data_IF_549221247328
#
_entry.id   IF_549221247328
#
_cell.length_a   1.000
_cell.length_b   1.000
_cell.length_c   1.000
_cell.angle_alpha   90.00
_cell.angle_beta   90.00
_cell.angle_gamma   90.00
#
_symmetry.space_group_name_H-M   'P 1'
#
loop_
_entity.id
_entity.type
_entity.pdbx_description
1 polymer ?
#
# COMPACT_ATOMS: atom_id res chain seq x y z
N UNK A 1 22.20 -4.36 21.88
CA UNK A 1 21.17 -3.35 20.86
C UNK A 1 21.60 -3.94 19.81
N UNK A 2 20.21 -4.83 18.54
CA UNK A 2 20.10 -4.19 17.44
C UNK A 2 20.76 -2.82 16.50
N UNK A 3 21.99 -2.88 15.99
CA UNK A 3 21.94 -1.33 15.25
C UNK A 3 21.02 -1.22 14.36
N UNK A 4 20.26 0.36 14.13
CA UNK A 4 19.33 0.94 13.71
C UNK A 4 20.16 1.95 12.75
N UNK A 5 20.26 1.54 11.51
CA UNK A 5 20.89 2.24 10.33
C UNK A 5 19.80 3.06 9.20
N UNK A 6 20.14 4.28 8.93
CA UNK A 6 19.03 4.58 7.48
C UNK A 6 19.34 3.91 6.81
N UNK A 7 18.55 3.33 5.94
CA UNK A 7 18.57 3.08 4.62
C UNK A 7 19.12 4.18 3.54
N UNK A 8 20.02 3.79 2.60
CA UNK A 8 20.68 4.52 1.50
C UNK A 8 19.58 4.70 0.47
N UNK A 9 19.78 6.32 0.00
CA UNK A 9 19.19 6.36 -0.77
C UNK A 9 19.90 7.02 -1.84
N UNK A 10 19.66 6.74 -2.87
CA UNK A 10 19.81 7.63 -4.09
C UNK A 10 20.11 8.80 -4.23
N UNK A 11 21.08 9.36 -5.03
CA UNK A 11 21.41 10.95 -4.92
C UNK A 11 19.97 12.28 -5.62
N UNK A 12 19.75 13.05 -5.05
CA UNK A 12 18.35 14.11 -5.35
C UNK A 12 17.55 13.56 -4.35
N UNK A 13 17.72 11.95 -3.90
CA UNK A 13 16.20 11.84 -2.79
C UNK A 13 15.93 12.82 -1.80
N UNK A 14 14.82 12.80 -1.45
CA UNK A 14 14.49 13.70 -0.55
C UNK A 14 13.79 12.34 0.74
N UNK A 15 13.89 11.18 0.59
CA UNK A 15 13.47 10.62 1.07
C UNK A 15 13.63 10.84 2.86
N UNK A 16 13.17 11.08 3.48
CA UNK A 16 13.54 11.20 5.33
C UNK A 16 13.26 9.97 6.28
N UNK A 17 12.71 8.58 5.74
CA UNK A 17 12.33 7.56 6.36
C UNK A 17 12.78 6.20 6.15
N UNK A 18 12.65 5.31 6.59
CA UNK A 18 13.24 4.12 6.15
C UNK A 18 14.80 3.84 7.42
N UNK A 19 14.25 2.34 7.58
CA UNK A 19 16.12 2.16 8.03
C UNK A 19 15.71 0.71 7.89
N UNK A 20 17.01 -0.59 8.61
CA UNK A 20 17.22 -1.47 8.94
C UNK A 20 18.06 -1.28 9.52
N UNK A 21 17.12 -3.31 10.21
CA UNK A 21 17.47 -3.67 11.59
C UNK A 21 18.39 -5.09 11.06
N UNK A 22 19.42 -5.49 11.71
CA UNK A 22 19.65 -6.59 12.25
C UNK A 22 19.23 -7.61 13.64
N UNK A 23 18.05 -8.32 13.11
CA UNK A 23 17.37 -8.63 14.47
C UNK A 23 16.79 -10.34 14.09
N UNK A 24 17.30 -11.46 14.86
CA UNK A 24 16.55 -12.62 14.88
C UNK A 24 14.91 -12.33 15.02
N UNK A 25 14.75 -12.43 13.86
CA UNK A 25 12.82 -12.52 13.94
C UNK A 25 12.28 -14.08 14.07
N UNK A 26 13.21 -14.49 13.98
CA UNK A 26 12.13 -16.34 14.05
C UNK A 26 12.14 -16.43 15.83
N UNK A 27 13.32 -15.99 16.45
CA UNK A 27 13.28 -15.85 17.97
C UNK A 27 13.27 -14.67 18.44
N UNK A 28 12.26 -13.33 18.10
CA UNK A 28 12.12 -12.50 18.60
C UNK A 28 11.98 -12.16 20.03
N UNK A 29 12.61 -11.28 20.98
CA UNK A 29 12.15 -10.96 22.26
C UNK A 29 11.27 -9.88 22.16
N UNK A 30 10.96 -9.71 23.75
CA UNK A 30 10.08 -8.40 24.15
C UNK A 30 11.11 -7.17 23.84
N UNK A 31 12.28 -7.16 24.22
CA UNK A 31 13.19 -6.25 23.89
C UNK A 31 13.54 -5.53 22.76
N UNK A 32 14.12 -6.61 21.44
CA UNK A 32 14.12 -6.44 20.17
C UNK A 32 12.89 -5.94 19.54
N UNK A 33 11.69 -6.49 19.97
CA UNK A 33 10.95 -6.07 19.96
C UNK A 33 10.27 -4.58 19.79
N UNK A 34 10.55 -4.26 21.19
CA UNK A 34 10.62 -3.19 21.33
C UNK A 34 11.23 -2.49 20.44
N UNK A 35 12.27 -2.10 19.73
CA UNK A 35 13.49 -1.62 19.23
C UNK A 35 12.84 -1.58 17.89
N UNK A 36 12.16 -2.78 17.27
CA UNK A 36 11.59 -2.71 15.90
C UNK A 36 10.18 -1.72 15.88
N UNK A 37 9.32 -1.76 17.14
CA UNK A 37 8.37 -0.66 16.93
C UNK A 37 8.71 0.67 17.05
N UNK A 38 9.54 0.61 17.91
CA UNK A 38 10.37 2.56 17.93
C UNK A 38 10.69 2.96 16.90
N UNK A 39 11.47 1.85 16.01
CA UNK A 39 11.84 2.17 14.90
C UNK A 39 11.10 2.29 14.09
N UNK A 40 10.11 1.62 13.78
CA UNK A 40 9.04 1.82 12.61
C UNK A 40 7.94 2.75 13.25
N UNK A 41 7.86 3.12 14.02
CA UNK A 41 7.48 4.54 14.42
C UNK A 41 7.73 5.89 13.95
N UNK A 42 9.07 5.92 13.87
CA UNK A 42 9.93 6.85 14.44
C UNK A 42 10.53 6.99 12.82
N UNK A 43 10.14 6.07 12.02
CA UNK A 43 11.00 5.82 10.18
C UNK A 43 9.98 5.15 9.39
N UNK A 44 8.73 4.75 9.78
CA UNK A 44 7.69 4.38 9.03
C UNK A 44 8.22 3.19 8.15
N UNK A 45 9.67 2.99 7.98
CA UNK A 45 10.22 1.63 6.94
C UNK A 45 11.02 0.89 7.80
N UNK A 46 10.96 -0.06 8.24
CA UNK A 46 12.12 -1.20 8.67
C UNK A 46 12.49 -2.48 7.89
N UNK A 47 13.30 -2.31 7.30
CA UNK A 47 14.07 -3.69 6.35
C UNK A 47 14.96 -4.56 7.10
N UNK A 48 14.60 -5.88 6.98
CA UNK A 48 15.60 -6.70 7.59
C UNK A 48 15.80 -7.49 6.17
N UNK A 49 17.39 -7.71 6.34
CA UNK A 49 18.07 -8.32 5.33
C UNK A 49 18.40 -10.10 5.53
N UNK A 50 18.29 -10.53 4.73
CA UNK A 50 18.57 -12.04 5.44
C UNK A 50 17.38 -13.21 5.46
N UNK A 51 16.29 -12.97 5.53
CA UNK A 51 15.24 -13.84 5.94
C UNK A 51 15.17 -14.88 5.14
N UNK A 52 15.57 -15.55 4.38
CA UNK A 52 15.33 -16.50 3.79
C UNK A 52 14.78 -17.78 4.43
N UNK A 53 15.02 -18.38 5.80
CA UNK A 53 14.26 -18.79 6.36
C UNK A 53 13.43 -18.59 7.48
N UNK A 54 12.86 -17.33 7.46
CA UNK A 54 11.98 -16.59 8.35
C UNK A 54 10.67 -17.62 8.16
N UNK A 55 10.25 -18.24 9.18
CA UNK A 55 8.99 -19.12 8.77
C UNK A 55 7.82 -18.26 8.66
N UNK A 56 6.40 -18.79 8.22
CA UNK A 56 5.31 -18.02 7.99
C UNK A 56 4.73 -17.61 9.52
N UNK A 57 4.81 -18.81 10.39
CA UNK A 57 4.48 -18.17 11.59
C UNK A 57 5.13 -17.01 12.27
N UNK A 58 6.79 -16.71 12.44
CA UNK A 58 7.34 -15.81 12.71
C UNK A 58 7.14 -14.12 12.04
N UNK A 59 6.73 -14.54 10.62
CA UNK A 59 5.75 -13.68 10.03
C UNK A 59 4.66 -12.56 10.56
N UNK A 60 3.86 -13.53 10.82
CA UNK A 60 2.44 -13.53 11.30
C UNK A 60 2.64 -13.03 12.84
N UNK A 61 3.69 -13.63 13.51
CA UNK A 61 3.62 -13.20 15.34
C UNK A 61 4.22 -11.83 15.20
N UNK A 62 5.18 -11.45 14.53
CA UNK A 62 5.75 -10.24 14.25
C UNK A 62 4.63 -9.34 14.13
N UNK A 63 3.85 -9.26 12.95
CA UNK A 63 2.62 -8.68 12.89
C UNK A 63 1.62 -8.64 13.46
N UNK A 64 1.40 -9.74 13.89
CA UNK A 64 0.00 -9.45 15.33
C UNK A 64 0.85 -8.72 16.38
N UNK A 65 1.74 -8.86 17.05
CA UNK A 65 2.66 -8.04 17.97
C UNK A 65 2.18 -6.33 17.55
N UNK A 66 2.22 -5.50 17.08
CA UNK A 66 1.51 -4.39 16.32
C UNK A 66 0.16 -4.05 17.01
N UNK A 67 -0.85 -5.41 17.25
CA UNK A 67 -2.32 -5.77 17.57
C UNK A 67 -2.74 -6.76 17.78
N UNK A 68 -2.43 -6.92 19.10
CA UNK A 68 -2.78 -8.46 19.50
C UNK A 68 -4.12 -8.89 19.97
N UNK A 69 -4.61 -7.99 19.47
CA UNK A 69 -6.69 -8.21 19.40
C UNK A 69 -6.98 -8.79 18.14
N UNK A 70 -6.36 -8.39 17.07
CA UNK A 70 -6.22 -7.83 15.55
C UNK A 70 -6.40 -9.88 15.36
N UNK A 71 -7.54 -10.72 14.56
CA UNK A 71 -7.53 -12.21 14.40
C UNK A 71 -7.84 -12.14 12.44
N UNK A 72 -8.30 -10.84 11.79
CA UNK A 72 -8.87 -11.39 10.91
C UNK A 72 -7.74 -10.83 9.84
N UNK A 73 -6.96 -11.21 8.46
CA UNK A 73 -6.48 -10.54 7.66
C UNK A 73 -7.14 -9.27 6.86
N UNK A 74 -6.14 -8.23 6.63
CA UNK A 74 -6.47 -6.66 6.51
C UNK A 74 -7.78 -6.61 5.21
N UNK A 75 -8.04 -7.52 4.66
CA UNK A 75 -8.77 -7.36 3.18
C UNK A 75 -10.14 -8.43 3.49
N UNK A 76 -11.59 -8.17 2.85
CA UNK A 76 -12.85 -8.69 2.85
C UNK A 76 -12.42 -10.34 2.29
N UNK A 77 -12.65 -11.18 2.91
CA UNK A 77 -12.73 -12.60 3.36
C UNK A 77 -14.44 -13.14 2.17
N UNK A 78 -14.87 -12.28 1.49
CA UNK A 78 -16.22 -12.73 0.85
C UNK A 78 -16.38 -13.62 -0.50
N UNK A 79 -16.18 -15.14 -0.40
CA UNK A 79 -15.81 -15.73 -1.93
C UNK A 79 -15.76 -15.35 -2.92
N UNK A 80 -16.17 -14.22 -3.28
CA UNK A 80 -16.94 -13.82 -4.73
C UNK A 80 -16.08 -12.11 -5.13
N UNK A 81 -15.15 -12.09 -3.69
CA UNK A 81 -14.28 -10.66 -4.62
C UNK A 81 -13.43 -10.85 -5.30
N UNK A 82 -12.49 -10.20 -6.45
CA UNK A 82 -11.88 -9.97 -7.82
C UNK A 82 -10.56 -10.18 -6.86
N UNK A 83 -10.16 -10.06 -5.55
CA UNK A 83 -9.22 -10.27 -4.19
C UNK A 83 -8.73 -11.54 -4.19
N UNK A 84 -10.08 -12.16 -4.07
CA UNK A 84 -9.85 -13.88 -3.32
C UNK A 84 -8.98 -14.37 -4.46
N UNK A 85 -8.89 -14.38 -5.93
CA UNK A 85 -8.04 -15.00 -7.50
C UNK A 85 -6.83 -14.46 -7.07
N UNK A 86 -6.25 -13.57 -6.81
CA UNK A 86 -4.88 -13.41 -6.12
C UNK A 86 -3.89 -13.35 -5.17
N UNK A 87 -4.61 -14.09 -4.03
CA UNK A 87 -4.20 -13.83 -2.73
C UNK A 87 -4.84 -15.41 -2.46
N UNK A 88 -3.52 -15.94 -1.98
CA UNK A 88 -3.24 -17.60 -1.58
C UNK A 88 -2.90 -17.87 0.01
N UNK A 89 -3.54 -18.12 0.96
CA UNK A 89 -3.15 -17.99 2.25
C UNK A 89 -2.12 -19.39 2.71
N UNK A 90 -0.87 -19.07 3.14
CA UNK A 90 -0.06 -20.64 3.20
C UNK A 90 -1.07 -21.86 4.39
N UNK A 91 -1.43 -22.96 3.67
CA UNK A 91 -2.00 -23.76 5.10
C UNK A 91 -1.67 -23.87 5.97
N UNK A 92 -0.50 -23.40 6.57
CA UNK A 92 -0.14 -23.63 8.39
C UNK A 92 -0.22 -22.57 8.94
N UNK A 93 -0.79 -21.15 7.90
CA UNK A 93 -0.43 -20.08 8.95
C UNK A 93 -1.17 -18.96 7.51
N UNK A 94 -2.81 -19.28 7.59
CA UNK A 94 -3.43 -18.59 6.36
C UNK A 94 -3.82 -16.92 6.63
N UNK A 95 -3.05 -15.95 7.01
CA UNK A 95 -2.62 -15.07 7.65
C UNK A 95 -1.95 -14.52 6.61
N UNK A 96 -0.88 -14.88 6.37
CA UNK A 96 0.36 -15.13 5.42
C UNK A 96 0.13 -15.68 4.19
N UNK A 97 -0.26 -14.22 3.28
CA UNK A 97 -0.62 -14.34 2.03
C UNK A 97 0.83 -14.62 0.95
N UNK A 98 0.47 -15.41 -0.43
CA UNK A 98 1.03 -15.39 -1.02
C UNK A 98 1.29 -14.43 -2.50
N UNK A 99 1.83 -13.68 -2.93
CA UNK A 99 1.80 -12.85 -4.08
C UNK A 99 3.11 -12.73 -4.96
N UNK A 100 2.53 -12.65 -6.50
CA UNK A 100 3.97 -12.77 -7.42
C UNK A 100 3.34 -12.33 -8.53
N UNK A 101 4.16 -13.34 -9.48
CA UNK A 101 3.96 -13.59 -10.95
C UNK A 101 4.67 -15.00 -10.90
N UNK A 102 3.55 -15.62 -12.43
CA UNK A 102 4.50 -16.84 -12.84
C UNK A 102 3.68 -17.79 -11.97
N UNK A 103 4.47 -19.19 -12.88
CA UNK A 103 3.70 -20.65 -12.59
C UNK A 103 4.69 -21.31 -11.45
N UNK A 104 4.45 -21.49 -10.54
CA UNK A 104 5.56 -22.61 -9.20
C UNK A 104 4.72 -23.92 -9.11
N UNK A 105 5.40 -24.71 -9.01
CA UNK A 105 5.06 -26.03 -9.19
C UNK A 105 4.77 -26.50 -7.63
N UNK A 106 5.52 -25.98 -6.75
CA UNK A 106 5.59 -26.07 -5.19
C UNK A 106 5.22 -24.80 -4.28
N UNK A 107 5.00 -24.46 -3.40
CA UNK A 107 5.34 -23.86 -2.56
C UNK A 107 4.82 -23.95 -1.24
N UNK A 108 5.44 -24.21 0.08
CA UNK A 108 5.23 -24.23 1.41
C UNK A 108 3.60 -24.93 1.91
N UNK A 109 3.65 -26.40 1.15
CA UNK A 109 2.45 -26.96 1.08
C UNK A 109 1.65 -26.98 0.00
N UNK A 110 1.33 -25.35 -0.83
CA UNK A 110 0.65 -25.51 -1.64
C UNK A 110 1.15 -26.30 -3.33
N UNK A 111 0.33 -26.58 -4.35
CA UNK A 111 0.75 -26.87 -5.20
C UNK A 111 0.56 -26.27 -6.65
N UNK A 112 0.74 -26.52 -7.63
CA UNK A 112 0.13 -26.08 -8.59
C UNK A 112 -0.50 -24.48 -9.15
N UNK A 113 0.21 -23.81 -8.84
CA UNK A 113 0.12 -22.31 -8.08
C UNK A 113 -0.13 -21.56 -9.46
N UNK A 114 -0.56 -20.37 -9.44
CA UNK A 114 -0.48 -19.45 -11.04
C UNK A 114 -0.31 -18.11 -10.38
N UNK A 115 0.51 -17.42 -9.51
CA UNK A 115 0.28 -16.17 -9.45
C UNK A 115 0.42 -14.90 -10.53
N UNK A 116 0.02 -13.66 -10.00
CA UNK A 116 -0.71 -12.89 -11.18
C UNK A 116 -0.48 -11.51 -10.27
N UNK A 117 0.68 -10.50 -11.03
CA UNK A 117 1.29 -9.29 -11.01
C UNK A 117 0.21 -8.22 -11.72
N UNK A 118 -0.13 -6.94 -11.05
CA UNK A 118 -0.62 -6.23 -11.59
C UNK A 118 -0.05 -5.07 -13.14
N UNK A 119 -0.52 -5.08 -14.06
CA UNK A 119 0.03 -4.31 -14.63
C UNK A 119 -1.03 -2.98 -15.07
N UNK A 120 -0.53 -2.15 -15.62
CA UNK A 120 -1.22 -0.83 -15.79
C UNK A 120 -2.14 -0.90 -17.10
N UNK A 121 -1.49 -1.82 -17.78
CA UNK A 121 -2.70 -1.78 -19.63
C UNK A 121 -4.03 -2.31 -19.03
N UNK A 122 -4.28 -3.26 -17.90
CA UNK A 122 -5.67 -3.40 -16.96
C UNK A 122 -6.29 -1.93 -16.12
N UNK A 123 -5.48 -1.93 -15.48
CA UNK A 123 -6.23 -0.63 -14.50
C UNK A 123 -6.50 0.70 -14.90
N UNK A 124 -5.53 1.64 -16.08
CA UNK A 124 -5.12 2.66 -16.09
C UNK A 124 -5.85 3.10 -18.17
N UNK A 125 -6.83 4.17 -18.14
CA UNK A 125 -7.06 4.54 -19.36
C UNK A 125 -6.15 4.87 -20.55
N UNK A 126 -4.96 5.56 -20.19
CA UNK A 126 -3.91 5.73 -21.18
C UNK A 126 -2.81 4.59 -21.11
N UNK A 127 -2.96 3.16 -21.72
CA UNK A 127 -2.03 2.47 -21.36
C UNK A 127 -0.33 2.59 -22.10
N UNK A 128 0.62 2.37 -21.92
CA UNK A 128 1.82 2.23 -22.68
C UNK A 128 2.05 1.35 -23.56
N UNK A 129 2.49 1.72 -25.13
CA UNK A 129 2.37 0.77 -26.04
C UNK A 129 3.08 -1.01 -26.03
N UNK A 130 2.70 -1.56 -26.58
CA UNK A 130 3.49 -2.90 -25.68
C UNK A 130 4.95 -2.96 -26.46
N UNK A 131 5.05 -2.58 -27.57
CA UNK A 131 6.67 -2.54 -28.36
C UNK A 131 7.54 -1.42 -26.97
N UNK A 132 6.85 -0.59 -26.48
CA UNK A 132 7.33 0.20 -24.91
C UNK A 132 7.58 -0.75 -23.74
N UNK A 133 6.82 -1.18 -23.32
CA UNK A 133 6.34 -2.11 -21.70
C UNK A 133 7.66 -2.69 -21.79
N UNK A 134 8.31 -3.04 -22.22
CA UNK A 134 9.52 -3.65 -21.29
C UNK A 134 10.66 -2.74 -20.97
N UNK A 135 10.36 -0.92 -21.60
CA UNK A 135 11.52 0.05 -20.60
C UNK A 135 10.78 0.86 -20.10
N UNK A 136 9.30 0.66 -20.17
CA UNK A 136 8.50 1.72 -19.26
C UNK A 136 6.92 1.18 -18.98
N UNK A 137 7.53 1.85 -17.73
CA UNK A 137 5.85 1.25 -16.74
C UNK A 137 5.17 2.47 -16.40
N UNK A 138 4.04 2.18 -15.45
CA UNK A 138 2.83 3.11 -14.90
C UNK A 138 3.32 2.54 -13.00
N UNK A 139 2.89 3.54 -12.14
CA UNK A 139 2.78 2.91 -10.62
C UNK A 139 1.28 2.83 -10.87
N UNK A 140 1.08 1.16 -10.31
CA UNK A 140 -0.19 0.66 -10.70
C UNK A 140 -1.52 1.19 -9.83
N UNK A 141 -1.15 1.47 -8.60
CA UNK A 141 -2.10 2.38 -8.06
C UNK A 141 -1.45 2.57 -6.80
N UNK A 142 -1.20 3.71 -5.95
CA UNK A 142 -0.87 4.33 -4.88
C UNK A 142 -2.31 3.96 -3.69
N UNK A 143 -1.72 3.59 -3.01
CA UNK A 143 -3.06 3.07 -1.95
C UNK A 143 -2.36 2.90 0.10
N UNK A 144 -3.40 2.44 0.65
CA UNK A 144 -2.98 1.66 1.76
C UNK A 144 -3.61 0.58 1.49
N UNK A 145 -3.07 -0.71 2.16
CA UNK A 145 -3.44 -1.74 2.62
C UNK A 145 -4.74 -1.67 3.46
N UNK A 146 -6.14 -2.01 3.09
CA UNK A 146 -7.62 -1.14 4.37
C UNK A 146 -8.49 -2.38 2.99
N UNK A 147 -9.30 -2.91 3.65
CA UNK A 147 -10.96 -3.10 2.92
C UNK A 147 -11.72 -1.99 2.69
N UNK A 148 -11.58 -0.88 3.59
CA UNK A 148 -12.05 0.39 3.40
C UNK A 148 -13.38 0.08 3.54
N UNK A 149 -14.36 -0.95 3.98
CA UNK A 149 -15.84 -1.04 4.30
C UNK A 149 -15.71 -2.85 5.66
N UNK A 150 -16.46 -2.19 6.39
CA UNK A 150 -16.44 -3.40 7.57
C UNK A 150 -14.94 -3.15 7.96
N UNK A 151 -13.95 -3.56 7.85
CA UNK A 151 -12.57 -3.69 8.80
C UNK A 151 -11.78 -2.41 8.43
N UNK A 152 -11.26 -2.41 9.48
CA UNK A 152 -9.97 -1.31 9.76
C UNK A 152 -9.09 -1.17 9.05
N UNK A 153 -8.41 -0.39 8.41
CA UNK A 153 -6.88 -0.66 8.14
C UNK A 153 -5.74 -1.33 8.42
N UNK A 154 -4.99 -1.83 8.92
CA UNK A 154 -4.02 -2.92 9.21
C UNK A 154 -3.03 -1.76 9.74
N UNK A 155 -2.93 -1.24 10.65
CA UNK A 155 -1.52 -0.72 11.75
C UNK A 155 -0.29 -0.70 10.95
N UNK A 156 0.13 -2.30 10.58
CA UNK A 156 1.62 -2.80 9.72
C UNK A 156 1.08 -3.60 8.73
N UNK A 157 2.19 -3.28 7.48
CA UNK A 157 2.25 -4.75 6.87
C UNK A 157 3.66 -5.23 6.79
N UNK A 158 3.60 -6.72 6.89
CA UNK A 158 4.75 -7.69 6.60
C UNK A 158 4.64 -7.58 4.61
N UNK A 159 6.01 -7.27 4.18
CA UNK A 159 6.61 -7.80 3.24
C UNK A 159 7.98 -8.57 2.49
N UNK A 160 7.54 -10.12 2.45
CA UNK A 160 9.18 -10.56 2.24
C UNK A 160 9.15 -11.32 0.98
N UNK A 161 10.64 -10.77 0.55
CA UNK A 161 10.86 -11.24 -1.21
C UNK A 161 11.46 -12.50 -0.81
N UNK A 162 10.60 -13.68 -1.27
CA UNK A 162 11.20 -15.37 -1.60
C UNK A 162 11.97 -15.40 -3.16
N UNK A 163 11.68 -14.64 -3.68
CA UNK A 163 11.83 -14.63 -5.11
C UNK A 163 11.63 -13.32 -6.35
N UNK A 164 12.72 -12.70 -6.57
CA UNK A 164 12.68 -11.79 -7.53
C UNK A 164 13.16 -11.43 -8.99
N UNK A 165 12.29 -11.09 -9.77
CA UNK A 165 12.70 -10.67 -11.00
C UNK A 165 14.23 -9.88 -11.00
N UNK A 166 14.95 -10.56 -11.87
CA UNK A 166 16.71 -10.16 -12.32
C UNK A 166 16.93 -9.15 -13.04
N UNK A 167 17.55 -8.21 -12.67
CA UNK A 167 18.53 -7.61 -14.20
C UNK A 167 17.93 -6.48 -14.71
N UNK A 168 16.28 -6.50 -14.91
CA UNK A 168 16.00 -5.27 -15.44
C UNK A 168 15.33 -4.16 -14.40
N UNK A 169 15.37 -3.28 -15.58
CA UNK A 169 14.58 -1.87 -14.60
C UNK A 169 13.88 -1.07 -15.35
N UNK A 170 12.52 -0.48 -15.19
CA UNK A 170 11.57 0.17 -15.75
C UNK A 170 11.67 2.06 -15.79
N UNK A 171 11.44 2.82 -16.86
CA UNK A 171 11.19 4.02 -16.30
C UNK A 171 10.01 4.24 -15.85
N UNK A 172 9.70 4.87 -15.05
CA UNK A 172 7.96 5.17 -14.44
C UNK A 172 7.53 6.44 -15.36
N UNK A 173 6.70 6.65 -16.01
CA UNK A 173 6.01 7.61 -16.73
C UNK A 173 4.66 8.37 -16.13
N UNK A 174 4.99 9.57 -15.51
CA UNK A 174 3.68 9.87 -14.96
C UNK A 174 3.08 10.83 -15.69
N UNK A 175 3.17 10.91 -17.10
CA UNK A 175 1.99 11.25 -17.79
C UNK A 175 0.89 12.53 -17.74
N UNK A 176 1.49 13.29 -16.84
CA UNK A 176 0.24 14.31 -15.96
C UNK A 176 0.71 16.09 -16.33
N UNK A 177 1.71 15.85 -17.33
CA UNK A 177 2.02 17.48 -17.91
C UNK A 177 3.15 17.71 -17.68
N UNK A 178 3.61 16.82 -16.53
CA UNK A 178 4.70 17.55 -15.60
C UNK A 178 6.50 17.20 -16.38
N UNK A 179 6.21 16.38 -16.81
CA UNK A 179 7.12 15.81 -17.34
C UNK A 179 8.51 15.08 -16.50
N UNK A 180 7.65 14.37 -15.46
CA UNK A 180 8.46 13.47 -14.88
C UNK A 180 8.37 12.57 -14.89
N UNK A 181 9.77 11.60 -14.35
CA UNK A 181 9.78 10.05 -14.94
C UNK A 181 10.92 10.08 -13.36
N UNK A 182 10.68 8.13 -13.18
CA UNK A 182 11.34 7.41 -12.21
C UNK A 182 11.85 6.71 -12.53
N UNK A 183 13.36 6.42 -12.90
CA UNK A 183 14.21 5.02 -12.79
C UNK A 183 13.47 3.85 -11.73
N UNK A 184 13.18 2.69 -11.69
CA UNK A 184 12.86 1.45 -10.46
C UNK A 184 13.56 0.58 -10.89
N UNK A 185 14.11 -0.60 -9.74
CA UNK A 185 13.57 -1.90 -10.60
C UNK A 185 12.76 -2.50 -10.51
N UNK A 186 12.62 -3.02 -11.52
CA UNK A 186 11.85 -4.20 -11.87
C UNK A 186 10.47 -4.62 -10.69
N UNK A 187 9.51 -4.95 -10.54
CA UNK A 187 8.55 -5.11 -9.79
C UNK A 187 8.62 -5.28 -8.42
N UNK A 188 8.82 -3.82 -8.26
CA UNK A 188 9.14 -3.02 -6.68
C UNK A 188 8.32 -2.36 -6.20
N UNK A 189 8.34 -2.18 -4.82
CA UNK A 189 7.01 -1.67 -4.25
C UNK A 189 7.65 -0.09 -4.08
N UNK A 190 7.12 0.66 -4.55
CA UNK A 190 7.14 1.60 -4.38
C UNK A 190 6.38 3.02 -3.03
N UNK A 191 7.13 3.43 -2.03
CA UNK A 191 6.45 3.90 -0.77
C UNK A 191 6.64 5.46 -1.12
N UNK A 192 5.66 6.36 -0.12
CA UNK A 192 5.58 7.72 -0.42
C UNK A 192 4.98 7.95 1.46
N UNK A 193 5.47 9.01 1.70
CA UNK A 193 5.38 9.59 3.38
C UNK A 193 4.08 10.39 3.48
N UNK A 194 3.39 9.83 4.51
CA UNK A 194 2.23 10.67 4.58
C UNK A 194 2.00 11.85 5.58
N UNK A 195 3.61 11.79 6.17
CA UNK A 195 4.07 12.91 6.93
C UNK A 195 4.43 13.78 5.91
N UNK A 196 5.55 13.49 5.58
CA UNK A 196 5.87 14.66 4.24
C UNK A 196 4.46 15.02 3.36
N UNK A 197 3.66 14.31 3.09
CA UNK A 197 2.84 14.77 2.33
C UNK A 197 2.04 16.13 3.25
N UNK A 198 1.91 15.67 4.28
CA UNK A 198 1.10 16.63 5.27
C UNK A 198 2.07 17.71 5.82
N UNK A 199 3.26 17.73 5.80
CA UNK A 199 3.88 18.68 6.09
C UNK A 199 4.35 19.64 4.86
N UNK A 200 3.90 19.01 4.09
CA UNK A 200 4.18 20.12 2.54
C UNK A 200 2.64 20.64 2.40
N UNK A 201 1.94 20.54 2.87
CA UNK A 201 0.88 21.12 2.41
C UNK A 201 0.30 22.97 2.97
N UNK A 202 -0.36 23.53 2.31
CA UNK A 202 -0.20 25.37 2.75
C UNK A 202 -1.19 24.75 3.86
N UNK A 203 -1.28 26.14 5.27
CA UNK A 203 -1.74 26.03 6.40
C UNK A 203 -3.29 25.65 5.89
N UNK A 204 -3.80 26.29 5.19
CA UNK A 204 -5.20 26.37 4.86
C UNK A 204 -5.26 24.60 4.84
N UNK A 205 -4.45 24.13 3.64
CA UNK A 205 -5.10 22.66 3.50
C UNK A 205 -4.52 21.93 4.66
N UNK A 206 -3.91 22.63 5.14
CA UNK A 206 -3.26 21.33 6.81
C UNK A 206 -4.62 21.49 7.72
N UNK A 207 -4.92 22.96 7.87
CA UNK A 207 -6.48 22.89 8.85
C UNK A 207 -7.81 22.54 8.18
N UNK A 208 -7.92 22.19 6.73
CA UNK A 208 -9.03 21.41 6.18
C UNK A 208 -8.72 19.83 6.38
N UNK A 209 -7.61 18.90 6.53
CA UNK A 209 -6.96 17.53 6.20
C UNK A 209 -7.46 17.13 7.91
N UNK A 210 -7.04 18.49 9.07
CA UNK A 210 -6.96 18.09 10.13
C UNK A 210 -8.53 17.66 10.82
N UNK A 211 -9.54 18.62 10.30
CA UNK A 211 -10.51 18.67 10.50
C UNK A 211 -11.69 18.01 10.10
N UNK A 212 -11.51 17.71 8.70
CA UNK A 212 -12.40 16.67 7.72
C UNK A 212 -12.14 15.13 8.12
N UNK A 213 -13.32 14.61 7.36
CA UNK A 213 -13.10 13.19 7.26
C UNK A 213 -13.27 12.73 5.95
N UNK A 214 -12.87 11.56 5.51
CA UNK A 214 -13.24 10.82 4.38
C UNK A 214 -14.33 9.81 4.41
N UNK A 215 -15.28 9.53 3.55
CA UNK A 215 -16.25 8.56 3.40
C UNK A 215 -15.56 7.48 2.25
N UNK A 216 -15.60 6.48 2.57
CA UNK A 216 -15.30 5.77 1.01
C UNK A 216 -16.49 5.03 0.58
N UNK A 217 -16.59 4.76 -0.67
CA UNK A 217 -17.54 3.59 -1.12
C UNK A 217 -17.65 2.49 -0.59
N UNK A 218 -19.11 1.68 -0.40
CA UNK A 218 -19.03 0.11 -0.18
C UNK A 218 -18.67 -0.05 -0.81
N UNK A 219 -17.84 -1.72 -0.41
CA UNK A 219 -17.68 -2.75 -1.76
C UNK A 219 -16.55 -1.72 -2.53
N UNK A 220 -15.75 -1.08 -1.83
CA UNK A 220 -15.18 -0.31 -3.04
C UNK A 220 -14.07 -0.35 -4.06
N UNK A 221 -13.76 -1.50 -3.85
CA UNK A 221 -12.54 -2.15 -5.40
C UNK A 221 -13.39 -2.73 -6.02
N UNK A 222 -14.82 -3.07 -5.82
CA UNK A 222 -15.80 -3.79 -7.05
C UNK A 222 -16.27 -2.39 -7.41
N UNK A 223 -16.81 -1.58 -6.46
CA UNK A 223 -17.34 0.05 -7.09
C UNK A 223 -16.33 0.96 -7.66
N UNK A 224 -14.72 1.07 -7.61
CA UNK A 224 -13.67 1.45 -8.78
C UNK A 224 -13.28 0.12 -10.14
N UNK A 225 -14.11 -0.78 -10.04
CA UNK A 225 -13.59 -1.80 -11.04
C UNK A 225 -13.60 -1.56 -12.35
N UNK A 226 -14.66 -0.80 -12.65
CA UNK A 226 -14.87 -0.51 -14.10
C UNK A 226 -14.15 0.86 -14.48
N UNK A 227 -13.99 1.78 -13.62
CA UNK A 227 -13.08 2.81 -13.45
C UNK A 227 -11.36 2.60 -14.19
N UNK A 228 -11.27 3.85 -14.87
CA UNK A 228 -10.01 3.53 -15.06
C UNK A 228 -8.39 4.74 -14.32
N UNK A 229 -7.68 3.80 -14.16
CA UNK A 229 -6.60 5.15 -13.16
C UNK A 229 -6.21 6.21 -14.55
N UNK A 230 -5.99 7.49 -13.76
CA UNK A 230 -5.13 8.18 -14.33
C UNK A 230 -3.35 7.47 -14.49
N UNK A 231 -2.80 8.14 -15.27
CA UNK A 231 -1.41 7.53 -15.82
C UNK A 231 -0.16 7.77 -14.86
N UNK A 232 -0.65 8.64 -13.38
CA UNK A 232 0.42 8.35 -11.97
C UNK A 232 -0.11 6.92 -10.95
N UNK A 233 -1.19 6.41 -11.32
CA UNK A 233 -1.90 5.84 -10.38
C UNK A 233 -2.22 6.10 -9.08
N UNK A 234 -2.53 7.49 -9.34
CA UNK A 234 -2.85 8.38 -7.92
C UNK A 234 -4.60 8.02 -7.82
N UNK A 235 -5.13 8.03 -8.93
CA UNK A 235 -6.45 8.62 -9.11
C UNK A 235 -7.08 7.86 -10.12
N UNK A 236 -8.78 7.71 -10.18
CA UNK A 236 -9.27 7.36 -11.25
C UNK A 236 -10.01 8.71 -11.87
N UNK A 237 -9.82 8.38 -13.09
CA UNK A 237 -11.08 9.18 -14.33
C UNK A 237 -12.41 8.79 -13.56
N UNK A 238 -13.37 10.73 -13.72
CA UNK A 238 -14.41 10.49 -13.14
C UNK A 238 -15.17 10.84 -14.40
N UNK A 239 -15.74 9.42 -15.14
CA UNK A 239 -16.29 9.07 -16.20
C UNK A 239 -17.88 8.47 -15.88
N UNK A 240 -18.20 8.56 -14.49
CA UNK A 240 -19.41 7.35 -14.37
C UNK A 240 -19.39 6.33 -14.94
N UNK A 241 -18.25 5.92 -14.73
CA UNK A 241 -17.81 4.33 -14.59
C UNK A 241 -18.00 3.17 -13.82
N UNK A 242 -18.06 4.15 -12.24
CA UNK A 242 -18.55 3.54 -10.86
C UNK A 242 -19.43 2.30 -11.23
N UNK A 243 -19.30 0.81 -10.46
CA UNK A 243 -20.47 0.04 -10.73
C UNK A 243 -21.54 0.97 -9.63
N UNK A 244 -22.91 0.51 -9.92
CA UNK A 244 -24.43 1.15 -9.42
C UNK A 244 -24.42 0.61 -8.45
N UNK A 245 -24.29 1.31 -7.19
CA UNK A 245 -25.35 0.35 -6.12
C UNK A 245 -26.20 -0.90 -5.93
N UNK A 246 -26.80 -0.88 -7.36
CA UNK A 246 -28.28 -2.03 -7.51
C UNK A 246 -27.25 -2.95 -8.04
N UNK A 247 -25.62 -3.14 -8.19
CA UNK A 247 -25.17 -3.93 -8.94
C UNK A 247 -23.74 -4.28 -7.79
N UNK A 248 -23.89 -3.40 -6.69
CA UNK A 248 -22.97 -4.09 -5.64
C UNK A 248 -23.33 -5.44 -5.04
N UNK A 249 -22.83 -5.83 -4.07
CA UNK A 249 -23.05 -7.24 -3.11
C UNK A 249 -23.89 -5.72 -1.93
N UNK A 250 -24.86 -6.84 -1.36
CA UNK A 250 -25.55 -5.83 -0.13
C UNK A 250 -25.19 -4.94 0.49
N UNK A 251 -25.44 -3.63 0.90
CA UNK A 251 -24.89 -2.72 1.64
C UNK A 251 -25.67 -2.09 2.82
N UNK A 252 -24.88 -2.95 4.17
CA UNK A 252 -24.49 -2.76 5.47
C UNK A 252 -24.36 -1.21 5.61
N UNK A 253 -25.00 0.25 5.68
CA UNK A 253 -24.58 1.16 6.07
C UNK A 253 -23.70 1.41 7.25
N UNK A 254 -23.93 0.44 8.00
CA UNK A 254 -22.87 0.61 9.58
C UNK A 254 -21.73 0.27 9.58
N UNK A 255 -20.91 -0.46 8.54
CA UNK A 255 -20.27 -0.83 8.21
C UNK A 255 -19.19 0.33 6.57
N UNK A 256 -19.99 1.17 6.37
CA UNK A 256 -19.50 2.74 6.00
C UNK A 256 -18.83 3.09 6.54
N UNK A 257 -16.81 2.86 5.77
CA UNK A 257 -15.87 3.74 6.88
C UNK A 257 -15.90 5.62 6.34
N UNK A 258 -16.04 6.06 7.68
CA UNK A 258 -15.85 7.22 7.68
C UNK A 258 -14.14 7.51 8.38
N UNK A 259 -13.61 7.93 8.27
CA UNK A 259 -12.09 7.97 8.70
C UNK A 259 -11.48 9.15 8.62
N UNK A 260 -10.82 9.67 9.52
CA UNK A 260 -10.33 10.91 9.58
C UNK A 260 -9.43 10.97 8.31
N UNK A 261 -9.29 12.26 7.79
CA UNK A 261 -8.17 12.66 7.02
C UNK A 261 -6.54 12.66 7.32
N UNK A 262 -6.31 13.18 8.33
CA UNK A 262 -5.06 13.33 9.38
C UNK A 262 -5.04 12.21 10.06
N UNK A 263 -4.26 11.23 9.64
CA UNK A 263 -4.09 10.13 11.16
C UNK A 263 -2.69 10.31 11.60
N UNK A 264 -2.77 9.79 13.15
CA UNK A 264 -1.77 10.82 14.16
C UNK A 264 -0.96 9.26 14.42
N UNK A 265 0.17 10.16 14.82
CA UNK A 265 1.31 8.59 14.89
C UNK A 265 1.42 8.50 16.43
N UNK A 266 1.11 7.10 16.77
CA UNK A 266 0.98 6.53 18.58
C UNK A 266 2.43 6.87 18.97
N UNK A 267 3.76 6.61 18.66
CA UNK A 267 4.45 7.35 19.33
C UNK A 267 4.70 8.63 19.26
N UNK A 268 4.90 9.16 17.76
CA UNK A 268 5.16 11.00 18.01
C UNK A 268 4.54 12.09 17.86
N UNK A 269 3.26 11.54 17.72
CA UNK A 269 1.94 12.25 18.04
C UNK A 269 1.73 13.51 16.00
N UNK A 270 2.91 12.85 15.68
CA UNK A 270 2.99 13.83 14.12
C UNK A 270 1.54 13.09 13.34
N UNK A 271 1.06 13.90 12.41
CA UNK A 271 0.67 13.89 11.39
C UNK A 271 0.80 13.45 10.16
N UNK A 272 0.01 12.27 9.63
CA UNK A 272 -0.05 12.14 8.43
C UNK A 272 -1.18 12.44 7.84
N UNK A 273 -1.45 13.00 6.31
CA UNK A 273 -1.86 13.04 5.75
C UNK A 273 -2.41 11.57 4.79
N UNK A 274 -3.73 11.25 5.14
CA UNK A 274 -3.76 9.38 4.80
C UNK A 274 -5.63 8.77 4.31
N UNK A 275 -5.21 9.18 2.96
CA UNK A 275 -6.16 8.96 2.47
C UNK A 275 -6.21 7.61 1.48
N UNK A 276 -6.94 6.79 0.92
CA UNK A 276 -7.16 5.58 -0.01
C UNK A 276 -7.67 6.51 -1.52
N UNK A 277 -6.91 6.98 -2.32
CA UNK A 277 -7.31 8.51 -3.34
C UNK A 277 -8.24 7.44 -4.20
N UNK A 278 -7.74 6.00 -4.85
CA UNK A 278 -8.92 5.82 -5.55
C UNK A 278 -10.59 5.70 -5.37
N UNK A 279 -10.47 5.35 -4.04
CA UNK A 279 -12.02 4.57 -3.36
C UNK A 279 -12.80 5.35 -2.53
N UNK A 280 -12.36 6.92 -2.14
CA UNK A 280 -12.80 8.24 -1.89
C UNK A 280 -14.37 8.33 -2.50
N UNK A 281 -15.41 8.74 -1.69
CA UNK A 281 -16.25 9.36 -2.32
C UNK A 281 -17.15 10.54 -2.02
N UNK A 282 -17.36 10.81 -0.89
CA UNK A 282 -17.18 12.10 0.01
C UNK A 282 -16.33 12.34 1.11
N UNK A 283 -16.66 13.83 1.39
CA UNK A 283 -15.25 14.44 2.41
C UNK A 283 -16.72 15.13 3.32
N UNK A 284 -16.51 14.80 4.47
CA UNK A 284 -17.29 15.71 5.61
C UNK A 284 -16.46 16.71 6.13
N UNK A 285 -16.88 17.46 6.71
CA UNK A 285 -16.76 18.82 6.66
C UNK A 285 -16.83 19.83 8.44
N UNK A 286 -15.97 19.81 9.13
CA UNK A 286 -16.10 20.45 10.42
C UNK A 286 -17.44 20.88 10.99
N UNK A 287 -17.88 21.76 10.01
CA UNK A 287 -18.90 22.59 10.15
C UNK A 287 -20.21 21.54 9.64
N UNK A 288 -20.01 20.50 9.43
CA UNK A 288 -21.33 19.30 8.90
C UNK A 288 -21.72 19.24 7.57
N UNK A 289 -21.06 20.29 6.66
CA UNK A 289 -21.21 19.92 5.40
C UNK A 289 -20.79 18.88 4.77
N UNK A 290 -20.95 18.68 3.82
CA UNK A 290 -20.88 17.35 2.96
C UNK A 290 -20.42 17.57 1.21
N UNK A 291 -18.79 17.70 1.22
CA UNK A 291 -18.39 17.84 -0.52
C UNK A 291 -18.70 16.22 -0.82
N UNK A 292 -20.26 16.17 -1.91
CA UNK A 292 -20.00 15.06 -2.82
C UNK A 292 -20.21 14.98 -3.60
N UNK A 293 -19.61 15.89 -4.57
CA UNK A 293 -19.41 15.99 -5.64
C UNK A 293 -18.31 15.06 -6.08
N UNK A 294 -18.16 13.75 -6.86
CA UNK A 294 -17.33 12.97 -6.95
C UNK A 294 -16.20 13.28 -7.42
N UNK A 295 -16.24 14.59 -8.62
CA UNK A 295 -15.03 15.13 -9.47
C UNK A 295 -14.69 16.01 -8.70
N UNK A 296 -14.97 16.78 -7.53
CA UNK A 296 -14.68 17.86 -7.05
C UNK A 296 -13.61 16.92 -5.77
N UNK A 297 -14.27 15.84 -4.98
CA UNK A 297 -13.98 15.15 -4.02
C UNK A 297 -12.63 14.50 -4.77
N UNK A 298 -12.29 13.84 -5.85
CA UNK A 298 -11.02 13.73 -6.41
C UNK A 298 -9.93 14.69 -6.85
N UNK A 299 -10.56 15.54 -7.11
CA UNK A 299 -9.42 17.01 -7.69
C UNK A 299 -8.80 17.29 -6.41
N UNK A 300 -9.76 17.74 -5.32
CA UNK A 300 -8.99 17.74 -4.18
C UNK A 300 -8.06 16.69 -4.12
N UNK A 301 -8.77 15.18 -3.50
CA UNK A 301 -7.60 14.39 -3.32
C UNK A 301 -6.43 14.18 -4.35
N UNK A 302 -6.63 14.81 -5.64
CA UNK A 302 -5.36 14.67 -6.44
C UNK A 302 -4.57 15.67 -5.87
N UNK A 303 -5.16 17.13 -6.11
CA UNK A 303 -4.20 18.50 -5.13
C UNK A 303 -3.62 18.45 -3.53
N UNK A 304 -3.92 17.11 -3.38
CA UNK A 304 -3.34 17.58 -2.09
C UNK A 304 -2.19 16.02 -1.94
N UNK A 305 -2.07 14.93 -2.88
CA UNK A 305 -1.37 13.84 -2.60
C UNK A 305 -0.35 14.07 -3.90
N UNK A 306 -0.49 14.59 -4.76
CA UNK A 306 0.01 14.53 -6.17
C UNK A 306 1.68 15.00 -6.16
N UNK A 307 1.97 16.48 -5.02
CA UNK A 307 2.98 16.86 -5.18
C UNK A 307 4.00 15.97 -4.31
N UNK A 308 3.08 14.50 -3.27
CA UNK A 308 4.03 14.23 -2.38
C UNK A 308 5.04 12.49 -3.18
N UNK A 309 3.98 12.07 -4.40
CA UNK A 309 5.02 11.56 -5.61
C UNK A 309 5.91 11.96 -6.33
N UNK A 310 6.12 13.09 -6.46
CA UNK A 310 7.24 13.72 -7.54
C UNK A 310 8.56 12.42 -7.24
N UNK A 311 9.47 12.47 -7.84
CA UNK A 311 10.14 11.33 -8.62
C UNK A 311 11.37 11.80 -6.39
N UNK A 312 11.61 12.86 -6.16
CA UNK A 312 12.52 12.71 -5.76
C UNK A 312 12.16 12.29 -3.67
N UNK A 313 11.02 12.27 -3.57
CA UNK A 313 10.14 11.46 -2.53
C UNK A 313 9.48 10.25 -2.43
N UNK A 314 10.03 9.76 -3.73
CA UNK A 314 9.70 8.18 -3.90
C UNK A 314 10.61 7.14 -3.45
N UNK A 315 10.24 6.47 -2.11
CA UNK A 315 11.43 5.17 -2.20
C UNK A 315 10.55 3.91 -3.06
N UNK A 316 11.79 3.97 -4.18
CA UNK A 316 11.25 2.44 -4.79
C UNK A 316 12.39 1.49 -4.29
N UNK A 317 12.26 0.18 -3.55
CA UNK A 317 12.86 -0.81 -2.87
C UNK A 317 13.29 -1.57 -3.86
N UNK A 318 15.12 -1.57 -3.91
CA UNK A 318 15.76 -2.99 -4.56
C UNK A 318 15.36 -3.93 -4.16
N UNK A 319 14.78 -5.07 -3.91
CA UNK A 319 14.50 -5.82 -3.46
C UNK A 319 15.35 -7.00 -3.55
N UNK A 320 16.00 -7.72 -2.76
CA UNK A 320 17.17 -8.87 -2.87
C UNK A 320 15.98 -10.23 -2.43
N UNK A 321 16.50 -11.13 -2.81
CA UNK A 321 15.64 -12.57 -1.89
C UNK A 321 16.29 -12.31 -0.56
N UNK A 322 15.08 -12.58 0.40
CA UNK A 322 15.26 -12.56 1.11
C UNK A 322 15.30 -11.31 2.42
N UNK A 323 15.02 -10.67 1.19
CA UNK A 323 14.55 -9.00 2.18
C UNK A 323 12.94 -9.02 2.93
N UNK A 324 12.93 -8.35 3.94
CA UNK A 324 11.55 -8.47 4.44
C UNK A 324 11.20 -7.11 4.71
N UNK A 325 10.70 -6.18 4.12
CA UNK A 325 9.97 -4.95 4.45
C UNK A 325 8.87 -4.95 5.79
N UNK A 326 9.06 -4.60 7.05
CA UNK A 326 7.70 -4.02 7.80
C UNK A 326 7.55 -2.24 7.58
N UNK A 327 6.50 -1.99 6.84
CA UNK A 327 6.02 -0.93 7.63
C UNK A 327 4.99 -0.86 7.77
N UNK A 328 4.74 0.94 8.53
CA UNK A 328 3.88 1.41 8.75
C UNK A 328 2.49 1.87 7.59
N UNK A 329 1.53 0.96 8.05
CA UNK A 329 0.29 1.22 6.80
C UNK A 329 -0.25 2.01 7.30
N UNK A 330 -0.59 2.44 8.76
CA UNK A 330 -1.33 4.14 8.66
C UNK A 330 -0.51 5.42 8.46
N UNK A 331 1.16 4.96 7.93
CA UNK A 331 2.16 6.22 7.62
C UNK A 331 2.17 6.43 6.16
N UNK A 332 2.62 5.50 5.20
CA UNK A 332 2.92 5.20 4.08
C UNK A 332 1.78 5.15 3.41
N UNK A 333 1.85 5.46 1.88
CA UNK A 333 0.74 4.92 0.97
C UNK A 333 2.21 3.92 -0.04
N UNK A 334 1.68 2.85 -0.43
CA UNK A 334 2.81 2.15 -1.50
C UNK A 334 2.02 1.99 -2.63
N UNK A 335 2.62 1.41 -3.60
CA UNK A 335 2.21 0.76 -5.08
C UNK A 335 3.14 -0.28 -5.56
N UNK A 336 2.56 -1.43 -6.21
CA UNK A 336 3.49 -1.67 -7.25
C UNK A 336 3.80 -1.46 -8.47
N UNK A 337 5.04 -1.66 -8.93
CA UNK A 337 5.41 -0.70 -10.34
C UNK A 337 6.63 -1.89 -10.95
N UNK A 338 5.95 -1.70 -12.42
CA UNK A 338 6.79 -2.57 -13.28
C UNK A 338 5.82 -3.32 -14.07
N UNK A 339 6.32 -3.84 -15.51
CA UNK A 339 5.32 -4.80 -16.41
C UNK A 339 6.48 -5.82 -16.51
N UNK A 340 5.74 -7.62 -15.61
CA UNK A 340 6.63 -8.62 -15.54
C UNK A 340 6.32 -9.33 -17.33
N UNK A 341 6.54 -9.95 -17.96
CA UNK A 341 7.10 -10.98 -19.49
C UNK A 341 6.06 -11.96 -18.07
N UNK A 342 5.80 -12.85 -18.95
CA UNK A 342 5.62 -14.09 -19.02
C UNK A 342 6.42 -15.42 -18.74
N UNK A 343 7.68 -14.80 -18.56
CA UNK A 343 8.90 -16.08 -18.11
C UNK A 343 9.18 -15.02 -16.72
N UNK A 344 8.67 -14.23 -16.49
CA UNK A 344 9.75 -13.69 -15.17
C UNK A 344 9.07 -14.43 -14.11
N UNK A 345 9.56 -14.67 -13.10
CA UNK A 345 9.06 -15.01 -11.98
C UNK A 345 9.45 -13.80 -10.68
N UNK A 346 8.31 -13.89 -10.16
CA UNK A 346 7.94 -13.32 -8.71
C UNK A 346 7.33 -13.86 -7.28
N UNK A 347 7.84 -13.99 -6.70
CA UNK A 347 7.37 -14.78 -5.53
C UNK A 347 7.84 -14.08 -3.61
N UNK A 348 6.50 -13.52 -3.26
CA UNK A 348 6.18 -12.79 -2.45
C UNK A 348 5.50 -13.27 -1.52
N UNK A 349 5.42 -12.81 0.04
CA UNK A 349 5.08 -12.97 0.95
C UNK A 349 4.20 -12.06 1.55
N UNK A 350 3.27 -11.68 2.05
CA UNK A 350 2.56 -10.49 2.84
C UNK A 350 1.56 -10.90 3.88
N UNK A 351 1.92 -10.12 5.17
CA UNK A 351 0.85 -10.39 5.81
C UNK A 351 0.61 -8.78 6.50
N UNK A 352 -0.69 -8.91 6.55
CA UNK A 352 -2.10 -7.69 7.47
C UNK A 352 -2.52 -7.81 7.61
N UNK A 353 -2.73 -7.48 9.07
CA UNK A 353 -4.12 -7.92 10.04
C UNK A 353 -4.93 -6.47 10.08
N UNK A 354 -6.68 -6.71 10.00
CA UNK A 354 -7.66 -5.64 10.10
C UNK A 354 -7.07 -5.60 11.51
N UNK A 355 -7.20 -4.36 12.42
CA UNK A 355 -6.39 -3.79 13.60
C UNK A 355 -8.28 -3.66 13.88
N UNK A 356 -7.86 -3.90 15.36
CA UNK A 356 -9.05 -3.88 16.39
C UNK A 356 -10.00 -2.19 16.86
N UNK A 357 -8.76 -1.43 16.32
CA UNK A 357 -9.12 0.20 16.69
C UNK A 357 -9.16 0.95 15.30
N UNK A 358 -10.04 1.92 14.44
CA UNK A 358 -9.70 2.45 13.99
C UNK A 358 -8.31 3.43 14.03
N UNK A 359 -8.08 4.05 12.74
CA UNK A 359 -6.88 5.37 13.28
C UNK A 359 -7.80 6.68 13.61
N UNK A 360 -6.63 6.75 14.42
CA UNK A 360 -6.48 8.33 15.38
C UNK A 360 -6.46 9.41 14.51
N UNK A 361 -7.21 10.52 14.69
CA UNK A 361 -7.26 11.79 14.18
C UNK A 361 -6.55 12.78 15.15
N UNK A 362 -6.27 13.68 14.79
CA UNK A 362 -5.69 15.23 15.58
C UNK A 362 -7.02 15.79 16.85
#
# INVERSE_FOLDING_TARGET
MPSVQPLKHVPGSAVDFGVAIDVDLENLTDDDFAIVRDALYHHHLVLFKNQQNLSPKAQYELTKRFDPASEAYGHERTADTFIHKYFMGIPDQPQVQIKGHGFIESFMGLQDIKLWHPHHRRSHREVIPEDKDDAYTRFNRWHIDAALYDLNPPKVTTLMAVQVPKGRRQTILYDDGSGEELDAPLATTAFISGQKMFNMLSPEDQEFVRTSKVEYAPHPYNWIKPAKMHPTGLSVYTEGREEPESELPPVDPSKIQILPMAWKNPVTGNLFLQVHPAAIRRIHLVDGSIIGNLKEVRDIMYRLQRPAISPQYVYAHNWEEGDMVLFNNHGLLHTVVGSLRPDDTRVFRQCNLATSEPPEGP
#
